data_IF_594334354635
#
_entry.id   IF_594334354635
#
_cell.length_a   1.000
_cell.length_b   1.000
_cell.length_c   1.000
_cell.angle_alpha   90.00
_cell.angle_beta   90.00
_cell.angle_gamma   90.00
#
_symmetry.space_group_name_H-M   'P 1'
#
loop_
_entity.id
_entity.type
_entity.pdbx_description
1 polymer ?
#
# COMPACT_ATOMS: atom_id res chain seq x y z
N UNK A 1 4.81 1.00 14.68
CA UNK A 1 6.05 1.41 13.66
C UNK A 1 6.22 1.37 12.64
N UNK A 2 6.90 2.31 11.77
CA UNK A 2 7.39 2.56 10.78
C UNK A 2 8.09 1.16 9.96
N UNK A 3 8.80 0.56 11.22
CA UNK A 3 9.79 -0.01 10.82
C UNK A 3 9.44 -1.90 10.53
N UNK A 4 7.95 -1.95 10.67
CA UNK A 4 7.67 -2.96 10.16
C UNK A 4 7.39 -3.51 8.98
N UNK A 5 8.44 -4.33 8.34
CA UNK A 5 8.02 -4.78 6.97
C UNK A 5 7.63 -6.27 6.50
N UNK A 6 6.98 -6.15 5.48
CA UNK A 6 6.41 -5.57 4.24
C UNK A 6 5.30 -4.45 4.90
N UNK A 7 5.13 -3.75 3.79
CA UNK A 7 4.45 -2.43 3.92
C UNK A 7 4.22 -2.12 2.24
N UNK A 8 2.78 -1.55 2.37
CA UNK A 8 1.68 -1.22 1.38
C UNK A 8 1.68 0.32 1.26
N UNK A 9 2.02 1.00 0.33
CA UNK A 9 2.75 2.42 0.66
C UNK A 9 1.44 3.10 -1.02
N UNK A 10 0.56 3.70 -0.66
CA UNK A 10 0.20 4.26 -1.61
C UNK A 10 0.38 5.30 -1.96
N UNK A 11 0.77 5.77 -2.87
CA UNK A 11 1.52 6.92 -3.20
C UNK A 11 0.56 7.34 -4.96
N UNK A 12 0.72 8.65 -5.34
CA UNK A 12 -0.43 8.91 -6.31
C UNK A 12 -1.62 8.20 -6.95
N UNK A 13 -2.34 7.79 -5.38
CA UNK A 13 -2.94 7.21 -5.73
C UNK A 13 -2.88 4.99 -6.41
N UNK A 14 -1.71 4.50 -6.34
CA UNK A 14 -0.84 3.54 -6.42
C UNK A 14 -0.50 2.92 -5.63
N UNK A 15 -0.43 1.86 -5.74
CA UNK A 15 -0.11 1.03 -4.43
C UNK A 15 1.17 0.67 -4.87
N UNK A 16 2.68 0.46 -3.85
CA UNK A 16 3.26 0.35 -3.93
C UNK A 16 4.21 -0.37 -3.14
N UNK A 17 4.80 -1.73 -3.20
CA UNK A 17 5.24 -2.72 -2.37
C UNK A 17 6.18 -2.12 -2.02
N UNK A 18 7.12 -1.69 -0.41
CA UNK A 18 8.06 -1.95 0.50
C UNK A 18 8.28 -3.03 1.04
N UNK A 19 9.46 -3.69 0.99
CA UNK A 19 9.65 -5.23 1.67
C UNK A 19 10.95 -4.75 2.89
N UNK A 20 11.29 -3.33 2.19
CA UNK A 20 12.70 -3.35 3.49
C UNK A 20 12.92 -1.93 3.41
N UNK A 21 13.62 -1.35 4.11
CA UNK A 21 13.81 -0.04 4.23
C UNK A 21 14.01 0.87 2.70
N UNK A 22 14.89 -0.06 2.13
CA UNK A 22 15.88 0.29 0.76
C UNK A 22 14.52 0.75 -0.49
N UNK A 23 13.98 -0.44 -0.46
CA UNK A 23 12.25 -0.45 -1.20
C UNK A 23 11.48 0.52 -0.62
N UNK A 24 11.54 0.81 0.06
CA UNK A 24 10.51 1.93 0.85
C UNK A 24 11.22 3.39 0.37
N UNK A 25 12.71 4.03 0.60
CA UNK A 25 13.46 4.70 -0.13
C UNK A 25 13.58 5.00 -1.40
N UNK A 26 13.24 3.75 -2.44
CA UNK A 26 13.10 3.76 -4.06
C UNK A 26 12.19 4.24 -4.26
N UNK A 27 10.94 3.67 -3.71
CA UNK A 27 9.13 4.32 -3.69
C UNK A 27 9.51 5.82 -3.60
N UNK A 28 9.88 6.10 -2.65
CA UNK A 28 9.72 7.50 -2.11
C UNK A 28 10.92 8.77 -3.18
N UNK A 29 11.53 7.97 -4.00
CA UNK A 29 12.85 9.04 -4.88
C UNK A 29 12.60 9.40 -6.00
N UNK A 30 11.22 9.40 -6.73
CA UNK A 30 10.27 10.42 -7.35
C UNK A 30 8.99 11.19 -7.03
N UNK A 31 8.80 11.10 -5.25
CA UNK A 31 7.68 11.66 -5.00
C UNK A 31 8.09 13.26 -4.75
N UNK A 32 7.43 14.17 -5.44
CA UNK A 32 6.98 15.49 -4.80
C UNK A 32 7.07 15.60 -3.71
N UNK A 33 7.95 16.39 -3.27
CA UNK A 33 7.63 16.82 -2.09
C UNK A 33 6.34 17.53 -1.35
N UNK A 34 5.59 17.98 -1.77
CA UNK A 34 3.86 18.13 -1.71
C UNK A 34 2.78 17.31 -1.65
N UNK A 35 3.30 15.71 -2.26
CA UNK A 35 3.12 14.84 -2.35
C UNK A 35 3.47 13.69 -1.37
N UNK A 36 4.52 14.13 -0.68
CA UNK A 36 5.17 13.08 0.75
C UNK A 36 4.21 13.24 1.93
N UNK A 37 3.20 14.58 2.11
CA UNK A 37 1.94 14.31 2.87
C UNK A 37 0.77 13.56 2.44
N UNK A 38 0.46 13.26 0.96
CA UNK A 38 -0.37 12.18 0.83
C UNK A 38 0.01 10.86 0.99
N UNK A 39 1.17 10.24 1.53
CA UNK A 39 1.56 8.65 0.97
C UNK A 39 1.15 8.15 2.30
N UNK A 40 0.53 7.46 2.21
CA UNK A 40 -0.39 6.31 3.46
C UNK A 40 0.56 4.80 2.96
N UNK A 41 0.92 4.75 4.38
CA UNK A 41 1.48 3.41 4.49
C UNK A 41 0.52 2.99 5.60
N UNK A 42 0.31 1.43 4.82
CA UNK A 42 -0.38 0.33 5.28
C UNK A 42 0.05 -0.54 5.82
N UNK A 43 0.76 -1.07 7.92
CA UNK A 43 1.61 -1.98 7.86
C UNK A 43 0.56 -3.24 7.97
N UNK A 44 1.64 -4.67 8.34
CA UNK A 44 1.16 -5.74 8.59
C UNK A 44 -0.09 -5.90 9.75
N UNK A 45 0.44 -4.81 10.36
CA UNK A 45 -0.74 -4.86 11.78
C UNK A 45 -2.35 -4.29 11.31
N UNK A 46 -2.10 -3.48 10.70
CA UNK A 46 -3.45 -3.22 10.18
C UNK A 46 -4.02 -1.55 10.24
N UNK A 47 -2.81 -0.76 10.22
CA UNK A 47 -2.15 0.40 10.83
C UNK A 47 -2.56 1.50 9.25
N UNK A 48 -3.44 2.33 9.66
CA UNK A 48 -2.53 2.81 8.36
C UNK A 48 -1.79 4.85 8.97
N UNK A 49 -0.45 4.82 8.43
CA UNK A 49 0.12 5.66 8.88
C UNK A 49 0.61 6.73 7.76
N UNK A 50 0.89 7.75 8.27
CA UNK A 50 2.03 8.76 7.27
C UNK A 50 3.29 8.64 7.41
N UNK A 51 4.34 9.10 6.37
CA UNK A 51 5.57 9.28 6.41
C UNK A 51 6.00 9.43 7.87
N UNK A 52 5.43 9.82 8.77
CA UNK A 52 6.24 10.39 10.21
C UNK A 52 5.45 9.70 10.97
N UNK A 53 5.44 8.29 10.67
CA UNK A 53 4.48 7.43 11.77
C UNK A 53 3.35 7.51 13.12
N UNK A 54 2.54 9.23 11.71
CA UNK A 54 1.42 9.18 12.56
C UNK A 54 -0.11 8.80 12.01
N UNK A 55 -1.17 8.33 13.02
CA UNK A 55 -1.91 7.86 11.96
C UNK A 55 -2.41 8.39 11.35
N UNK A 56 -2.99 7.83 10.29
CA UNK A 56 -3.98 8.73 9.05
C UNK A 56 -5.22 8.40 8.39
N UNK A 57 -5.69 9.12 7.96
CA UNK A 57 -7.09 8.29 7.32
C UNK A 57 -6.98 6.96 6.77
N UNK A 58 -7.42 6.10 7.20
CA UNK A 58 -8.04 4.20 6.48
C UNK A 58 -8.27 4.91 5.39
N UNK A 59 -8.20 3.80 4.05
CA UNK A 59 -8.60 3.49 2.85
C UNK A 59 -10.06 2.59 3.22
N UNK A 60 -10.99 2.75 2.44
CA UNK A 60 -12.38 2.53 2.55
C UNK A 60 -11.65 0.85 2.23
N UNK A 61 -12.60 -0.61 2.36
CA UNK A 61 -12.05 -1.97 2.05
C UNK A 61 -12.23 -1.78 0.00
N UNK A 62 -12.99 -1.24 -0.34
CA UNK A 62 -13.21 -0.84 -1.73
C UNK A 62 -11.96 -0.48 -2.47
N UNK A 63 -11.88 0.62 -1.59
CA UNK A 63 -10.18 1.63 -2.20
C UNK A 63 -8.90 0.59 -2.26
N UNK A 64 -9.10 -0.05 -1.08
CA UNK A 64 -7.86 -1.03 -1.05
C UNK A 64 -7.76 -2.19 -2.08
N UNK A 65 -9.55 -2.76 -2.13
CA UNK A 65 -9.42 -3.32 -3.45
C UNK A 65 -8.96 -3.13 -4.31
N UNK A 66 -9.41 -1.94 -4.59
CA UNK A 66 -9.25 -1.60 -6.09
C UNK A 66 -7.23 -1.39 -6.53
N UNK A 67 -7.03 -0.72 -5.37
CA UNK A 67 -5.33 -0.35 -5.59
C UNK A 67 -4.45 -1.83 -5.76
N UNK A 68 -4.73 -3.01 -4.46
CA UNK A 68 -4.20 -4.15 -4.66
C UNK A 68 -4.42 -4.82 -6.08
N UNK A 69 -5.72 -4.91 -6.51
CA UNK A 69 -5.70 -5.26 -7.50
C UNK A 69 -5.33 -4.49 -8.98
N UNK A 70 -5.68 -3.70 -9.18
CA UNK A 70 -4.79 -2.99 -10.17
C UNK A 70 -3.17 -3.21 -10.33
N UNK A 71 -2.72 -3.01 -8.94
CA UNK A 71 -0.96 -3.73 -8.73
C UNK A 71 -0.84 -4.88 -9.10
N UNK A 72 -1.60 -5.78 -9.01
CA UNK A 72 -1.47 -7.62 -9.37
C UNK A 72 -1.60 -7.29 -10.79
N UNK A 73 -2.65 -6.34 -11.53
CA UNK A 73 -2.80 -6.36 -12.87
C UNK A 73 -1.70 -6.06 -14.09
N UNK A 74 -0.67 -4.86 -12.91
CA UNK A 74 0.18 -4.52 -13.50
C UNK A 74 1.88 -5.58 -13.43
N UNK A 75 1.49 -5.76 -12.73
CA UNK A 75 2.24 -7.69 -11.94
C UNK A 75 1.78 -8.88 -13.32
N UNK A 76 1.27 -8.92 -13.97
CA UNK A 76 0.76 -9.55 -14.98
C UNK A 76 -0.28 -10.24 -14.34
N UNK A 77 -1.42 -10.53 -13.11
CA UNK A 77 -1.88 -11.75 -12.43
C UNK A 77 -3.67 -11.06 -13.38
N UNK A 78 -4.14 -12.34 -13.54
CA UNK A 78 -5.24 -12.26 -14.12
C UNK A 78 -6.36 -12.73 -13.25
N UNK A 79 -7.98 -12.26 -13.70
CA UNK A 79 -8.78 -12.73 -12.89
C UNK A 79 -9.50 -12.01 -11.37
N UNK A 80 -8.73 -11.20 -11.68
CA UNK A 80 -9.27 -10.48 -9.93
C UNK A 80 -10.38 -9.70 -10.13
N UNK A 81 -11.47 -9.50 -11.20
CA UNK A 81 -12.60 -8.58 -11.18
C UNK A 81 -13.38 -9.02 -10.48
N UNK A 82 -13.66 -9.90 -9.95
CA UNK A 82 -14.39 -10.57 -8.70
C UNK A 82 -14.02 -9.81 -7.18
N UNK A 83 -12.68 -9.62 -7.07
CA UNK A 83 -12.29 -8.98 -6.03
C UNK A 83 -13.05 -7.39 -5.91
N UNK A 84 -14.16 -7.19 -5.02
CA UNK A 84 -14.79 -5.71 -4.49
C UNK A 84 -14.65 -5.15 -3.26
N UNK A 85 -14.15 -6.08 -2.55
CA UNK A 85 -13.22 -5.33 -1.26
C UNK A 85 -12.00 -6.26 -0.55
N UNK A 86 -11.57 -5.84 -0.07
CA UNK A 86 -10.33 -6.30 0.61
C UNK A 86 -10.26 -5.84 2.12
N UNK A 87 -10.06 -6.74 3.15
CA UNK A 87 -9.65 -6.17 4.33
C UNK A 87 -8.31 -6.17 4.64
N UNK A 88 -7.36 -5.44 5.32
CA UNK A 88 -6.27 -5.47 5.34
C UNK A 88 -5.42 -6.65 5.32
N UNK A 89 -5.58 -8.02 6.02
CA UNK A 89 -5.33 -8.73 5.79
C UNK A 89 -5.12 -9.80 4.80
N UNK A 90 -6.43 -9.67 3.79
CA UNK A 90 -6.50 -10.56 3.09
C UNK A 90 -5.60 -9.52 1.77
N UNK A 91 -5.53 -8.49 2.09
CA UNK A 91 -4.71 -7.53 0.84
C UNK A 91 -3.02 -8.29 0.85
N UNK A 92 -2.33 -8.20 1.84
CA UNK A 92 -1.43 -9.33 2.38
C UNK A 92 -1.05 -10.14 2.04
N UNK A 93 -2.23 -11.15 2.55
CA UNK A 93 -2.51 -12.91 1.18
C UNK A 93 -2.45 -12.69 -0.19
N UNK A 94 -2.89 -11.58 -0.79
CA UNK A 94 -3.14 -11.66 -1.85
C UNK A 94 -1.97 -11.82 -2.36
N UNK A 95 -1.18 -10.55 -1.96
CA UNK A 95 0.12 -10.19 -2.88
C UNK A 95 0.95 -10.98 -2.17
N UNK A 96 1.53 -11.88 -1.27
CA UNK A 96 1.74 -13.37 -0.67
C UNK A 96 2.95 -12.58 0.05
N UNK A 97 2.61 -11.65 1.20
CA UNK A 97 3.49 -10.72 2.13
C UNK A 97 3.50 -11.23 2.99
#
# INVERSE_FOLDING_TARGET
MLNSFPQLMVIYNELEVARNQQEQNECLHGVALSELTNVRVLNKQGEYLNLQAQPCLALTEEQLAHLVTAYLLNEGHCCLGKIKTLSTSQAFDLLGL
#
